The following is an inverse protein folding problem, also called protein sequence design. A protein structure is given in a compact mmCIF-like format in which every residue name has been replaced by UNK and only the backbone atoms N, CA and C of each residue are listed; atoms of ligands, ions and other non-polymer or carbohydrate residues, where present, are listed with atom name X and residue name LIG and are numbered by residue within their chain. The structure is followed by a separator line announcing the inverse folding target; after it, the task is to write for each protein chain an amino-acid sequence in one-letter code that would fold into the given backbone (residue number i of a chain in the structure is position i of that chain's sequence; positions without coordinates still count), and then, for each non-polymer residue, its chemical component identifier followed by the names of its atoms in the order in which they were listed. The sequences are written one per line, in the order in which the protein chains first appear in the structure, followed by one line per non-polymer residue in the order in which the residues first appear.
data_IF_577957501042
#
_entry.id   IF_577957501042
#
_cell.length_a   1.000
_cell.length_b   1.000
_cell.length_c   1.000
_cell.angle_alpha   90.00
_cell.angle_beta   90.00
_cell.angle_gamma   90.00
#
_symmetry.space_group_name_H-M   'P 1'
#
loop_
_entity.id
_entity.type
_entity.pdbx_description
1 polymer ?
#
# COMPACT_ATOMS: atom_id res chain seq x y z
N UNK A 1 19.76 -2.35 37.61
CA UNK A 1 19.62 -2.76 36.04
C UNK A 1 18.78 -1.69 35.81
N UNK A 2 19.48 -1.53 34.29
CA UNK A 2 19.69 0.40 33.73
C UNK A 2 17.74 -0.15 33.49
N UNK A 3 16.97 0.46 34.30
CA UNK A 3 15.81 0.60 33.48
C UNK A 3 15.69 1.78 32.33
N UNK A 4 15.46 1.16 31.00
CA UNK A 4 15.81 1.45 29.93
C UNK A 4 14.31 2.40 29.64
N UNK A 5 14.78 4.11 30.02
CA UNK A 5 12.81 4.38 29.70
C UNK A 5 12.64 4.24 28.60
N UNK A 6 11.12 3.81 29.01
CA UNK A 6 10.00 3.43 27.40
C UNK A 6 10.04 4.36 26.50
N UNK A 7 10.11 6.07 26.56
CA UNK A 7 9.98 7.06 25.80
C UNK A 7 11.33 6.90 25.08
N UNK A 8 12.53 6.67 25.90
CA UNK A 8 13.75 6.94 24.67
C UNK A 8 13.86 5.80 23.64
N UNK A 9 13.35 4.41 24.18
CA UNK A 9 13.14 3.22 23.58
C UNK A 9 12.52 3.79 22.72
N UNK A 10 11.24 4.04 22.64
CA UNK A 10 9.89 4.69 21.79
C UNK A 10 10.32 5.45 20.93
N UNK A 11 10.81 6.81 21.23
CA UNK A 11 11.73 7.88 20.36
C UNK A 11 12.80 7.33 19.31
N UNK A 12 13.78 6.48 19.82
CA UNK A 12 14.37 5.53 19.00
C UNK A 12 14.26 4.87 18.01
N UNK A 13 12.77 4.33 18.46
CA UNK A 13 12.23 3.28 17.30
C UNK A 13 11.38 3.96 16.04
N UNK A 14 10.67 4.87 16.93
CA UNK A 14 9.59 6.06 15.54
C UNK A 14 11.34 6.59 14.90
N UNK A 15 11.84 6.97 15.06
CA UNK A 15 13.17 7.95 14.21
C UNK A 15 13.56 6.93 13.60
N UNK A 16 13.61 5.93 13.45
CA UNK A 16 14.20 4.31 12.68
C UNK A 16 13.25 3.72 11.53
N UNK A 17 11.90 4.30 11.97
CA UNK A 17 11.07 4.00 11.18
C UNK A 17 10.80 5.08 9.33
N UNK A 18 11.34 4.37 8.60
CA UNK A 18 11.36 5.53 7.37
C UNK A 18 10.33 5.57 7.10
N UNK A 19 10.12 7.41 6.66
CA UNK A 19 9.20 8.33 5.96
C UNK A 19 8.16 7.64 5.23
N UNK A 20 9.17 6.72 4.45
CA UNK A 20 8.53 5.86 3.33
C UNK A 20 8.13 4.77 4.00
N UNK A 21 7.75 4.09 4.68
CA UNK A 21 6.76 3.10 5.24
C UNK A 21 5.75 3.68 5.92
N UNK A 22 5.42 5.10 5.98
CA UNK A 22 4.21 5.47 5.85
C UNK A 22 3.51 6.05 4.63
N UNK A 23 4.05 5.60 3.50
CA UNK A 23 3.49 5.38 2.77
C UNK A 23 2.04 3.82 2.91
N UNK A 24 1.19 4.29 3.23
CA UNK A 24 -0.10 3.43 3.12
C UNK A 24 -0.31 3.66 1.35
N UNK A 25 0.46 2.74 0.76
CA UNK A 25 0.34 1.83 -0.33
C UNK A 25 -0.56 1.08 0.37
N UNK A 26 -1.67 1.20 0.80
CA UNK A 26 -2.56 0.06 0.78
C UNK A 26 -2.97 0.07 -0.20
N UNK A 27 -3.52 -1.48 -0.45
CA UNK A 27 -3.68 -1.95 -1.50
C UNK A 27 -4.51 -1.58 -2.50
N UNK A 28 -4.56 -1.03 -3.55
CA UNK A 28 -5.28 -0.18 -4.31
C UNK A 28 -5.42 -0.61 -6.04
N UNK A 29 -7.44 -0.61 -5.72
CA UNK A 29 -7.61 -1.61 -6.62
C UNK A 29 -6.84 -1.17 -8.09
N UNK A 30 -6.54 -1.68 -8.63
CA UNK A 30 -5.90 -1.27 -10.21
C UNK A 30 -6.74 -0.83 -11.07
N UNK A 31 -6.61 0.24 -11.76
CA UNK A 31 -7.35 1.06 -12.86
C UNK A 31 -8.03 0.22 -13.52
N UNK A 32 -9.40 0.09 -14.23
CA UNK A 32 -9.99 -0.80 -14.56
C UNK A 32 -9.78 -0.80 -16.30
N UNK A 33 -8.96 -1.40 -17.18
CA UNK A 33 -8.97 -0.92 -18.84
C UNK A 33 -9.93 -1.85 -19.59
N UNK A 34 -11.04 -1.27 -19.88
CA UNK A 34 -12.02 -1.68 -20.58
C UNK A 34 -11.44 -0.88 -21.98
N UNK A 35 -12.14 -1.17 -23.02
CA UNK A 35 -12.19 -1.71 -24.33
C UNK A 35 -13.19 -1.59 -25.11
N UNK A 36 -13.99 -0.89 -25.89
CA UNK A 36 -14.68 -1.06 -26.91
C UNK A 36 -14.82 -1.18 -28.25
N UNK A 37 -15.38 -2.17 -28.69
CA UNK A 37 -15.24 -3.15 -30.22
C UNK A 37 -17.02 -3.23 -30.40
N UNK A 38 -17.29 -2.02 -31.28
CA UNK A 38 -18.43 -2.19 -31.72
C UNK A 38 -19.62 -2.24 -30.60
N UNK A 39 -20.24 -3.45 -30.87
CA UNK A 39 -21.16 -3.55 -29.59
C UNK A 39 -20.60 -4.30 -28.51
N UNK A 40 -19.40 -4.72 -28.33
CA UNK A 40 -18.63 -5.72 -27.62
C UNK A 40 -17.65 -4.67 -26.72
N UNK A 41 -17.70 -4.94 -24.91
CA UNK A 41 -16.89 -4.51 -24.13
C UNK A 41 -16.07 -5.33 -23.65
N UNK A 42 -14.88 -5.08 -23.54
CA UNK A 42 -13.66 -6.18 -23.60
C UNK A 42 -13.24 -5.34 -22.07
N UNK A 43 -13.09 -6.31 -20.82
CA UNK A 43 -12.10 -6.12 -19.69
C UNK A 43 -10.81 -6.29 -19.45
N UNK A 44 -10.28 -5.63 -19.91
CA UNK A 44 -8.32 -6.21 -20.09
C UNK A 44 -7.75 -7.12 -19.05
N UNK A 45 -7.57 -6.03 -18.08
CA UNK A 45 -7.10 -6.48 -16.83
C UNK A 45 -8.24 -7.37 -15.76
N UNK A 46 -9.21 -8.03 -15.86
CA UNK A 46 -10.40 -8.06 -14.86
C UNK A 46 -9.30 -8.99 -14.18
N UNK A 47 -8.06 -10.01 -14.05
CA UNK A 47 -7.71 -11.03 -13.40
C UNK A 47 -6.52 -10.32 -12.41
N UNK A 48 -6.38 -8.77 -12.74
CA UNK A 48 -5.80 -8.12 -11.64
C UNK A 48 -6.27 -7.05 -11.25
N UNK A 49 -7.54 -7.00 -11.33
CA UNK A 49 -8.42 -6.30 -10.38
C UNK A 49 -9.49 -7.18 -9.25
N UNK A 50 -9.17 -8.43 -9.69
CA UNK A 50 -10.03 -9.42 -9.32
C UNK A 50 -8.92 -10.13 -8.27
N UNK A 51 -7.72 -10.48 -8.45
CA UNK A 51 -7.05 -11.29 -7.39
C UNK A 51 -6.01 -10.40 -6.70
#
# INVERSE_FOLDING_TARGET
MSDFDYESLLDRARSNIPEEISNRSRWTLPDPQIMIEGSNTIFRNFAEVVN
#
